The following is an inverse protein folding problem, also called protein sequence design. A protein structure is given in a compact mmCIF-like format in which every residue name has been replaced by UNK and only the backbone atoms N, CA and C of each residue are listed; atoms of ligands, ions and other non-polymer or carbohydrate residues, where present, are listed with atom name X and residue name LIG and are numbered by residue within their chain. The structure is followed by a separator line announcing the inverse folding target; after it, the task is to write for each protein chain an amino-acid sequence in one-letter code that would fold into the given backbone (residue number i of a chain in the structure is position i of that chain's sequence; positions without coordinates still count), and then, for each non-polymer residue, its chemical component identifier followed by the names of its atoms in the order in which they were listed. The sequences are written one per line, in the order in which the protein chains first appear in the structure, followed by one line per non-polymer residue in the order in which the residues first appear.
data_IF_179004867290
#
_entry.id   IF_179004867290
#
_cell.length_a   1.000
_cell.length_b   1.000
_cell.length_c   1.000
_cell.angle_alpha   90.00
_cell.angle_beta   90.00
_cell.angle_gamma   90.00
#
_symmetry.space_group_name_H-M   'P 1'
#
loop_
_entity.id
_entity.type
_entity.pdbx_description
1 polymer ?
#
# COMPACT_ATOMS: atom_id res chain seq x y z
N UNK A 1 1.83 -13.09 -16.13
CA UNK A 1 1.68 -12.00 -16.77
C UNK A 1 2.18 -11.45 -15.19
N UNK A 2 3.01 -10.50 -15.50
CA UNK A 2 3.18 -9.02 -13.48
C UNK A 2 2.22 -8.75 -13.78
N UNK A 3 1.80 -8.42 -12.65
CA UNK A 3 1.05 -7.66 -12.06
C UNK A 3 1.37 -6.27 -12.13
N UNK A 4 0.29 -5.14 -12.63
CA UNK A 4 0.53 -3.86 -12.80
C UNK A 4 1.26 -3.64 -14.15
N UNK A 5 1.91 -4.19 -14.58
CA UNK A 5 2.36 -4.24 -16.10
C UNK A 5 1.77 -2.94 -16.93
N UNK A 6 0.52 -3.36 -17.29
CA UNK A 6 -0.04 -1.75 -17.78
C UNK A 6 -0.74 -1.29 -16.99
N UNK A 7 -1.54 -1.90 -16.11
CA UNK A 7 -2.51 -1.48 -14.92
C UNK A 7 -1.80 0.35 -14.58
N UNK A 8 -0.45 0.06 -14.71
CA UNK A 8 0.70 1.40 -13.56
C UNK A 8 0.75 2.62 -14.67
N UNK A 9 0.03 2.46 -15.74
CA UNK A 9 -0.31 3.70 -17.04
C UNK A 9 -1.76 4.25 -16.41
N UNK A 10 -2.42 3.60 -16.14
CA UNK A 10 -3.81 4.11 -15.71
C UNK A 10 -4.11 4.50 -14.06
N UNK A 11 -2.93 3.30 -13.15
CA UNK A 11 -3.44 3.17 -11.87
C UNK A 11 -4.12 4.43 -10.97
N UNK A 12 -3.07 5.63 -11.53
CA UNK A 12 -3.46 7.19 -10.67
C UNK A 12 -4.66 7.50 -11.21
N UNK A 13 -4.96 7.51 -11.99
CA UNK A 13 -6.52 8.24 -12.98
C UNK A 13 -7.90 7.02 -12.28
N UNK A 14 -7.42 5.76 -12.29
CA UNK A 14 -7.89 4.51 -11.56
C UNK A 14 -8.38 4.85 -10.09
N UNK A 15 -7.45 5.22 -9.50
CA UNK A 15 -7.54 5.43 -8.47
C UNK A 15 -7.19 6.55 -7.80
N UNK A 16 -7.74 7.47 -8.68
CA UNK A 16 -8.40 9.31 -8.10
C UNK A 16 -9.32 9.55 -7.07
N UNK A 17 -10.03 8.61 -6.59
CA UNK A 17 -10.90 8.61 -5.61
C UNK A 17 -10.19 8.13 -4.23
N UNK A 18 -8.61 7.60 -4.15
CA UNK A 18 -8.22 7.16 -2.96
C UNK A 18 -7.57 9.16 -2.59
N UNK A 19 -7.82 8.78 -1.13
CA UNK A 19 -7.63 10.62 -0.79
C UNK A 19 -5.82 10.33 -0.09
N UNK A 20 -5.07 10.50 -0.70
CA UNK A 20 -3.33 10.66 -0.12
C UNK A 20 -3.16 11.73 0.40
N UNK A 21 -4.06 13.23 0.54
CA UNK A 21 -3.99 14.19 1.71
C UNK A 21 -4.78 13.87 3.12
N UNK A 22 -5.57 13.07 3.03
CA UNK A 22 -5.94 12.18 3.86
C UNK A 22 -5.23 11.59 4.82
N UNK A 23 -4.49 10.21 4.14
CA UNK A 23 -3.53 9.36 4.21
C UNK A 23 -1.83 10.04 4.93
N UNK A 24 -1.62 11.44 4.25
CA UNK A 24 -0.37 12.15 4.38
C UNK A 24 -0.80 12.41 5.69
N UNK A 25 -2.21 13.58 6.19
CA UNK A 25 -2.41 14.10 7.62
C UNK A 25 -2.19 13.15 8.01
N UNK A 26 -2.83 12.21 8.67
CA UNK A 26 -3.04 10.47 9.22
C UNK A 26 -0.98 10.48 9.56
N UNK A 27 -0.53 10.53 8.64
CA UNK A 27 0.97 9.81 8.91
C UNK A 27 1.64 11.18 9.64
N UNK A 28 1.30 12.33 9.27
CA UNK A 28 1.91 13.22 9.99
C UNK A 28 1.22 13.63 11.12
N UNK A 29 0.16 13.02 11.56
CA UNK A 29 0.12 13.15 13.17
C UNK A 29 0.08 12.34 13.71
N UNK A 30 0.30 10.90 13.59
CA UNK A 30 0.96 10.46 13.92
C UNK A 30 2.54 10.35 14.20
N UNK A 31 2.85 10.74 12.84
CA UNK A 31 4.53 10.84 13.72
C UNK A 31 4.50 11.86 14.75
N UNK A 32 4.05 12.77 15.13
CA UNK A 32 4.66 14.03 15.63
C UNK A 32 5.47 15.21 15.23
N UNK A 33 5.80 16.13 16.35
CA UNK A 33 6.91 16.70 15.66
C UNK A 33 7.95 16.15 15.55
N UNK A 34 8.94 16.81 14.97
CA UNK A 34 10.11 16.14 14.35
C UNK A 34 10.62 16.91 12.90
N UNK A 35 12.30 17.03 13.10
CA UNK A 35 12.57 17.62 12.46
C UNK A 35 13.31 17.19 10.83
N UNK A 36 13.92 16.09 11.14
CA UNK A 36 13.96 15.18 9.57
C UNK A 36 13.59 13.73 9.95
N UNK A 37 12.64 13.10 9.56
CA UNK A 37 12.06 11.62 9.56
C UNK A 37 13.35 11.03 8.88
N UNK A 38 13.82 9.40 8.74
CA UNK A 38 13.98 8.45 7.85
C UNK A 38 12.78 7.68 7.70
N UNK A 39 12.74 7.61 6.42
CA UNK A 39 11.03 6.76 5.94
C UNK A 39 10.96 5.99 4.62
N UNK A 40 10.92 4.97 5.69
CA UNK A 40 10.68 3.49 4.32
C UNK A 40 9.32 3.44 3.85
N UNK A 41 8.76 3.79 2.93
CA UNK A 41 7.74 3.44 1.96
C UNK A 41 7.60 1.55 1.39
N UNK A 42 7.25 0.90 2.16
CA UNK A 42 7.29 -0.09 1.45
C UNK A 42 5.66 -0.23 0.24
N UNK A 43 5.74 -0.54 -0.67
CA UNK A 43 4.93 -0.94 -1.95
C UNK A 43 3.92 0.38 -2.46
N UNK A 44 5.36 1.09 -2.74
CA UNK A 44 5.30 2.44 -2.91
C UNK A 44 4.33 2.84 -4.15
N UNK A 45 4.07 2.19 -5.21
CA UNK A 45 3.40 1.92 -6.68
C UNK A 45 4.16 3.50 -7.06
N UNK A 46 2.99 3.64 -7.89
CA UNK A 46 3.53 5.37 -8.67
C UNK A 46 4.28 6.59 -7.70
N UNK A 47 4.66 6.10 -6.40
CA UNK A 47 5.30 7.12 -5.18
C UNK A 47 4.47 8.43 -5.14
N UNK A 48 2.86 8.12 -5.04
CA UNK A 48 2.17 9.44 -4.86
C UNK A 48 1.82 9.93 -3.33
N UNK A 49 1.96 8.97 -2.26
CA UNK A 49 2.09 9.25 -0.98
C UNK A 49 3.94 9.71 -0.81
N UNK A 50 4.52 9.00 -1.36
CA UNK A 50 6.21 9.12 -1.45
C UNK A 50 6.79 11.00 -1.67
N UNK A 51 6.01 11.20 -2.67
CA UNK A 51 6.01 12.74 -2.55
C UNK A 51 5.63 13.74 -1.63
N UNK A 52 4.36 13.09 -1.26
CA UNK A 52 4.56 14.21 0.15
C UNK A 52 4.97 13.93 1.36
N UNK A 53 5.34 12.64 1.25
CA UNK A 53 6.16 12.25 2.65
C UNK A 53 7.40 12.94 2.89
N UNK A 54 7.95 13.25 1.17
CA UNK A 54 9.37 13.99 1.48
C UNK A 54 9.30 15.27 2.21
N UNK A 55 8.25 16.19 2.54
CA UNK A 55 7.57 17.20 3.68
C UNK A 55 8.06 16.69 5.05
N UNK A 56 8.03 15.52 5.43
CA UNK A 56 8.35 15.04 6.55
C UNK A 56 9.78 14.53 6.86
N UNK A 57 10.59 14.65 5.77
CA UNK A 57 12.36 13.62 5.77
C UNK A 57 12.37 13.27 4.55
N UNK A 58 13.23 12.46 4.61
CA UNK A 58 14.12 11.29 3.54
C UNK A 58 12.74 10.23 3.46
N UNK A 59 12.80 9.88 2.07
CA UNK A 59 12.18 8.74 2.11
C UNK A 59 12.85 8.18 1.02
N UNK A 60 12.55 6.85 1.42
CA UNK A 60 13.23 5.30 0.93
C UNK A 60 12.08 4.36 0.76
N UNK A 61 11.77 4.78 -0.70
CA UNK A 61 10.77 3.58 -1.14
C UNK A 61 11.17 2.09 -1.94
N UNK A 62 9.86 1.42 -1.68
CA UNK A 62 10.18 -0.03 -2.77
C UNK A 62 9.14 -0.34 -3.22
N UNK A 63 8.85 -1.02 -4.37
CA UNK A 63 7.35 -1.68 -4.85
C UNK A 63 8.56 -3.48 -5.64
N UNK A 64 7.74 -4.20 -5.90
CA UNK A 64 8.03 -5.36 -6.81
C UNK A 64 7.82 -5.00 -7.95
N UNK A 65 6.77 -4.14 -8.37
CA UNK A 65 6.63 -3.57 -9.75
C UNK A 65 7.64 -2.52 -10.49
N UNK A 66 8.22 -3.32 -11.61
CA UNK A 66 9.20 -2.01 -12.20
C UNK A 66 7.97 -1.05 -12.45
N UNK A 67 7.24 -1.30 -13.63
CA UNK A 67 6.26 -0.68 -14.23
C UNK A 67 5.82 0.96 -13.16
N UNK A 68 5.16 0.22 -12.23
CA UNK A 68 5.05 1.30 -10.90
C UNK A 68 6.40 2.10 -10.36
N UNK A 69 7.33 1.40 -10.52
CA UNK A 69 8.49 2.27 -9.97
C UNK A 69 9.45 3.40 -11.43
N UNK A 70 8.82 3.28 -12.13
CA UNK A 70 8.87 3.67 -13.98
C UNK A 70 7.75 5.24 -13.83
N UNK A 71 6.63 4.57 -13.11
CA UNK A 71 5.86 6.11 -13.09
C UNK A 71 6.07 6.24 -11.69
N UNK A 72 6.64 6.15 -10.77
CA UNK A 72 7.72 6.96 -9.38
C UNK A 72 8.71 7.53 -9.74
N UNK A 73 9.62 6.66 -10.75
CA UNK A 73 10.82 8.17 -11.16
C UNK A 73 10.25 9.35 -12.29
N UNK A 74 9.06 9.45 -12.79
CA UNK A 74 8.61 9.56 -13.49
C UNK A 74 7.92 11.23 -12.74
N UNK A 75 7.51 11.18 -11.36
CA UNK A 75 7.51 11.87 -10.24
C UNK A 75 8.04 12.14 -9.71
N UNK A 76 9.38 11.42 -8.84
CA UNK A 76 10.96 11.91 -7.95
C UNK A 76 11.83 11.97 -8.69
N UNK A 77 11.88 11.91 -9.94
CA UNK A 77 13.68 11.87 -10.18
C UNK A 77 14.32 13.60 -9.86
N UNK A 78 13.59 14.40 -9.83
CA UNK A 78 14.13 15.54 -9.38
C UNK A 78 13.96 15.87 -7.90
N UNK A 79 13.59 15.13 -6.65
CA UNK A 79 13.02 15.52 -5.76
C UNK A 79 14.75 14.54 -4.93
N UNK A 80 15.78 15.14 -4.63
CA UNK A 80 16.86 15.05 -3.92
C UNK A 80 16.41 14.11 -2.24
N UNK A 81 15.40 14.15 -2.00
CA UNK A 81 14.96 13.21 -0.66
C UNK A 81 14.18 12.21 -0.96
N UNK A 82 14.45 11.59 -1.98
CA UNK A 82 13.38 10.50 -2.36
C UNK A 82 14.39 9.42 -3.22
N UNK A 83 14.24 8.25 -2.60
CA UNK A 83 14.92 6.59 -3.44
C UNK A 83 14.38 5.77 -3.23
N UNK A 84 14.55 5.07 -4.22
CA UNK A 84 13.34 4.08 -4.31
C UNK A 84 14.20 2.82 -5.43
N UNK A 85 14.34 2.11 -4.71
CA UNK A 85 14.15 0.35 -5.81
C UNK A 85 13.19 -0.85 -5.50
N UNK A 86 13.57 -1.91 -6.36
CA UNK A 86 12.92 -2.99 -6.49
C UNK A 86 12.78 -3.87 -5.82
N UNK A 87 11.98 -4.57 -4.67
CA UNK A 87 12.54 -5.56 -3.84
C UNK A 87 10.67 -6.24 -3.27
N UNK A 88 10.42 -7.45 -2.79
CA UNK A 88 9.63 -8.20 -1.92
C UNK A 88 9.13 -7.46 -1.01
N UNK A 89 7.89 -7.47 -0.59
CA UNK A 89 7.31 -6.92 1.29
C UNK A 89 8.43 -8.45 2.04
N UNK A 90 8.21 -9.37 1.64
CA UNK A 90 8.97 -10.34 2.27
C UNK A 90 10.25 -10.49 2.42
N UNK A 91 10.64 -9.72 1.53
CA UNK A 91 12.04 -10.43 1.44
C UNK A 91 13.31 -8.82 1.38
N UNK A 92 12.94 -7.57 2.04
CA UNK A 92 14.04 -6.35 1.43
C UNK A 92 15.27 -5.95 2.70
N UNK A 93 16.33 -5.56 2.50
CA UNK A 93 16.92 -5.35 2.95
C UNK A 93 17.78 -3.86 2.96
N UNK A 94 18.46 -2.99 3.66
CA UNK A 94 19.06 -1.87 3.91
C UNK A 94 19.78 -2.43 5.03
N UNK A 95 21.00 -0.80 4.58
CA UNK A 95 22.15 -0.79 5.59
C UNK A 95 21.79 0.31 6.61
N UNK A 96 20.61 0.94 6.47
CA UNK A 96 19.72 1.59 8.19
C UNK A 96 18.89 1.52 7.80
N UNK A 97 18.29 1.83 9.27
CA UNK A 97 16.95 1.70 9.99
C UNK A 97 16.57 3.46 9.61
N UNK A 98 14.60 3.02 10.02
CA UNK A 98 14.35 3.79 9.75
C UNK A 98 13.08 4.92 11.50
N UNK A 99 12.41 5.96 11.26
CA UNK A 99 12.14 6.21 12.20
C UNK A 99 10.53 6.11 12.23
N UNK A 100 10.04 5.63 10.59
CA UNK A 100 8.65 5.50 10.32
C UNK A 100 8.75 4.60 8.97
N UNK A 101 7.87 3.81 9.14
CA UNK A 101 8.31 2.39 7.79
C UNK A 101 6.25 2.41 8.14
N UNK A 102 6.11 2.66 6.56
CA UNK A 102 4.75 2.45 6.14
C UNK A 102 4.31 1.36 4.78
N UNK A 103 3.21 1.01 5.17
CA UNK A 103 2.75 0.12 3.65
C UNK A 103 1.76 0.19 3.74
N UNK A 104 0.66 1.46 3.13
CA UNK A 104 -0.59 2.13 2.88
C UNK A 104 -1.33 1.71 1.57
N UNK A 105 -2.39 2.28 1.64
CA UNK A 105 -2.84 1.40 0.71
C UNK A 105 -2.76 0.20 0.23
N UNK A 106 -3.20 -0.77 1.47
CA UNK A 106 -3.98 -2.17 1.34
C UNK A 106 -2.48 -2.70 0.50
N UNK A 107 -1.39 -2.34 0.82
CA UNK A 107 -0.17 -3.33 0.11
C UNK A 107 -0.17 -4.52 1.05
N UNK A 108 -0.24 -4.90 2.18
CA UNK A 108 -0.16 -5.48 3.06
C UNK A 108 -1.39 -6.68 2.37
N UNK A 109 -2.41 -6.72 1.57
CA UNK A 109 -3.51 -7.50 1.67
C UNK A 109 -3.14 -8.28 0.57
N UNK A 110 -2.17 -8.04 -0.13
CA UNK A 110 -1.52 -9.06 -1.40
C UNK A 110 -0.43 -9.99 -0.86
N UNK A 111 -0.08 -9.90 0.53
CA UNK A 111 0.71 -11.26 1.16
C UNK A 111 -0.60 -12.17 1.22
N UNK A 112 -0.57 -13.29 0.88
CA UNK A 112 -1.67 -14.57 0.67
C UNK A 112 -1.21 -15.31 2.08
N UNK A 113 -0.67 -15.54 3.07
CA UNK A 113 -1.05 -16.11 4.18
C UNK A 113 -0.16 -15.52 5.21
N UNK A 114 -0.67 -16.41 6.69
CA UNK A 114 0.22 -15.90 7.51
C UNK A 114 1.72 -15.62 7.90
N UNK A 115 2.07 -16.83 7.21
CA UNK A 115 3.95 -16.83 6.64
C UNK A 115 4.45 -15.60 6.35
N UNK A 116 3.68 -15.23 5.20
CA UNK A 116 4.42 -13.84 4.33
C UNK A 116 4.21 -13.21 5.24
N UNK A 117 3.36 -12.60 5.92
CA UNK A 117 3.09 -11.62 6.93
C UNK A 117 4.02 -11.67 7.83
N UNK A 118 4.65 -12.72 8.90
CA UNK A 118 5.11 -12.88 9.20
C UNK A 118 6.48 -12.69 8.95
N UNK A 119 6.82 -13.07 7.66
CA UNK A 119 8.53 -12.63 6.82
C UNK A 119 8.06 -11.37 6.74
N UNK A 120 7.47 -10.70 6.34
CA UNK A 120 7.65 -9.05 6.08
C UNK A 120 7.00 -8.69 7.59
N UNK A 121 6.90 -8.93 8.64
CA UNK A 121 7.03 -7.90 9.84
C UNK A 121 8.40 -8.52 10.83
N UNK A 122 8.91 -9.62 10.19
CA UNK A 122 10.64 -9.74 11.03
C UNK A 122 11.54 -8.67 9.95
N UNK A 123 11.26 -8.50 8.47
CA UNK A 123 12.13 -7.66 8.02
C UNK A 123 11.59 -5.96 8.61
N UNK A 124 10.32 -5.55 8.48
CA UNK A 124 9.94 -4.24 9.38
C UNK A 124 10.63 -4.10 10.82
N UNK A 125 10.75 -5.22 11.79
CA UNK A 125 11.45 -4.99 12.96
C UNK A 125 12.97 -4.87 12.59
N UNK A 126 13.40 -5.33 11.52
CA UNK A 126 14.95 -5.52 11.08
C UNK A 126 15.30 -3.74 10.99
N UNK A 127 14.31 -3.30 10.61
CA UNK A 127 14.67 -2.08 10.47
C UNK A 127 14.02 -0.71 10.90
N UNK A 128 13.42 -1.08 12.10
CA UNK A 128 12.31 -0.09 12.63
C UNK A 128 13.63 0.49 13.74
N UNK A 129 13.15 1.70 13.93
CA UNK A 129 14.88 2.13 14.53
C UNK A 129 14.04 2.27 16.53
N UNK A 130 14.68 2.10 17.66
CA UNK A 130 13.93 2.19 18.82
C UNK A 130 12.98 3.14 18.56
N UNK A 131 11.72 3.19 19.40
CA UNK A 131 11.06 4.54 19.48
C UNK A 131 10.37 5.03 17.88
N UNK A 132 10.81 4.40 17.10
CA UNK A 132 9.81 4.12 15.82
C UNK A 132 9.14 3.39 15.47
N UNK A 133 8.16 4.24 14.56
CA UNK A 133 6.72 3.54 14.25
C UNK A 133 6.91 2.41 12.71
N UNK A 134 5.95 1.86 12.70
CA UNK A 134 5.00 0.99 11.63
C UNK A 134 3.71 1.69 11.23
N UNK A 135 2.88 1.85 10.19
CA UNK A 135 2.12 2.11 9.82
C UNK A 135 1.80 1.44 8.50
N UNK A 136 0.71 1.04 9.03
CA UNK A 136 -0.04 0.28 7.81
C UNK A 136 -1.84 0.38 7.64
N UNK A 137 -2.18 -0.29 6.74
CA UNK A 137 -3.44 -0.42 6.81
C UNK A 137 -3.52 -1.61 5.95
N UNK A 138 -5.13 -2.07 6.17
CA UNK A 138 -5.83 -3.45 5.58
C UNK A 138 -7.39 -3.13 4.96
N UNK A 139 -7.50 -3.40 4.05
CA UNK A 139 -9.11 -3.59 3.45
C UNK A 139 -9.67 -4.93 4.40
N UNK A 140 -10.37 -4.80 4.61
CA UNK A 140 -11.26 -5.88 5.66
C UNK A 140 -12.53 -6.27 4.87
N UNK A 141 -12.63 -7.76 5.49
CA UNK A 141 -13.48 -8.36 4.76
C UNK A 141 -14.68 -8.05 4.97
N UNK A 142 -15.19 -6.38 5.60
CA UNK A 142 -16.35 -6.00 5.39
C UNK A 142 -16.22 -4.42 4.47
N UNK A 143 -15.09 -4.63 3.29
CA UNK A 143 -14.99 -3.81 2.54
C UNK A 143 -15.21 -4.42 1.10
N UNK A 144 -14.56 -5.45 1.30
CA UNK A 144 -14.82 -6.71 -0.29
C UNK A 144 -16.47 -7.11 -0.09
N UNK A 145 -17.63 -7.44 1.10
CA UNK A 145 -18.50 -7.28 1.15
C UNK A 145 -19.12 -6.23 0.57
N UNK A 146 -19.03 -5.35 0.60
CA UNK A 146 -19.58 -3.84 0.13
C UNK A 146 -19.39 -3.75 -1.35
N UNK A 147 -18.07 -3.86 -1.54
CA UNK A 147 -17.85 -4.32 -3.49
C UNK A 147 -18.89 -5.32 -3.80
N UNK A 148 -19.01 -6.78 -2.94
CA UNK A 148 -19.88 -7.55 -3.51
C UNK A 148 -19.00 -8.16 -4.83
N UNK A 149 -20.37 -8.59 -5.98
CA UNK A 149 -19.99 -9.21 -7.47
C UNK A 149 -20.32 -7.71 -8.13
N UNK A 150 -19.66 -6.79 -8.01
CA UNK A 150 -19.35 -5.29 -8.69
C UNK A 150 -18.90 -5.70 -9.89
N UNK A 151 -19.29 -4.96 -11.08
CA UNK A 151 -19.08 -5.11 -12.70
C UNK A 151 -18.98 -3.23 -12.68
N UNK A 152 -17.91 -3.10 -12.64
CA UNK A 152 -17.65 -1.79 -13.30
C UNK A 152 -17.06 -1.39 -14.52
N UNK A 153 -17.74 -0.35 -15.09
CA UNK A 153 -17.37 -0.23 -16.65
C UNK A 153 -17.11 1.50 -16.77
N UNK A 154 -15.72 1.63 -17.15
CA UNK A 154 -15.54 3.09 -17.05
C UNK A 154 -15.11 3.22 -18.46
N UNK A 155 -15.66 4.00 -19.44
CA UNK A 155 -15.11 4.91 -20.44
C UNK A 155 -15.29 6.14 -20.46
N UNK A 156 -13.46 6.35 -20.51
CA UNK A 156 -12.40 7.50 -20.42
C UNK A 156 -11.65 7.98 -21.71
N UNK A 157 -11.60 9.58 -21.63
CA UNK A 157 -10.73 9.81 -23.28
C UNK A 157 -9.51 9.10 -23.60
N UNK A 158 -9.09 7.97 -22.62
CA UNK A 158 -7.66 7.86 -22.84
C UNK A 158 -8.05 6.26 -22.54
N UNK A 159 -8.69 5.61 -21.79
CA UNK A 159 -8.70 4.63 -22.18
C UNK A 159 -10.35 3.61 -21.64
N UNK A 160 -10.35 2.57 -22.11
CA UNK A 160 -11.92 2.08 -21.53
C UNK A 160 -11.48 0.79 -20.48
N UNK A 161 -11.78 0.80 -19.47
CA UNK A 161 -11.62 -0.26 -18.46
C UNK A 161 -13.03 -1.61 -17.89
N UNK A 162 -12.61 -2.61 -18.00
CA UNK A 162 -13.52 -2.96 -17.00
C UNK A 162 -13.61 -3.84 -15.91
N UNK A 163 -14.49 -3.78 -14.64
CA UNK A 163 -13.88 -4.24 -13.51
C UNK A 163 -14.51 -5.08 -12.85
N UNK A 164 -13.78 -6.49 -12.89
CA UNK A 164 -14.77 -7.36 -11.95
C UNK A 164 -14.36 -7.78 -10.41
N UNK A 165 -15.55 -7.73 -9.61
CA UNK A 165 -14.73 -7.93 -8.36
C UNK A 165 -15.38 -9.52 -7.84
N UNK A 166 -15.22 -10.19 -7.21
CA UNK A 166 -15.63 -11.41 -6.46
C UNK A 166 -15.02 -11.82 -5.16
N UNK A 167 -15.75 -11.86 -4.16
CA UNK A 167 -15.27 -12.30 -2.90
C UNK A 167 -15.73 -13.60 -2.00
N UNK A 168 -15.22 -14.55 -2.20
CA UNK A 168 -15.03 -15.62 -1.35
C UNK A 168 -15.54 -15.88 0.24
N UNK A 169 -15.30 -14.59 0.60
CA UNK A 169 -15.50 -14.62 2.21
C UNK A 169 -13.57 -14.65 2.81
N UNK A 170 -12.95 -14.78 2.12
CA UNK A 170 -11.41 -14.89 2.39
C UNK A 170 -10.32 -13.87 1.25
N UNK A 171 -10.83 -14.45 0.10
CA UNK A 171 -9.80 -14.09 -1.03
C UNK A 171 -10.80 -13.07 -1.61
N UNK A 172 -10.13 -11.53 -2.06
CA UNK A 172 -11.09 -10.88 -2.63
C UNK A 172 -10.33 -10.90 -3.99
N UNK A 173 -11.07 -11.12 -5.26
CA UNK A 173 -10.57 -11.28 -6.40
C UNK A 173 -10.88 -10.29 -7.25
N UNK A 174 -9.85 -9.15 -8.15
CA UNK A 174 -10.28 -8.70 -8.98
C UNK A 174 -9.83 -8.78 -10.71
N UNK A 175 -10.99 -8.98 -11.56
CA UNK A 175 -10.07 -9.11 -12.93
C UNK A 175 -10.65 -7.69 -13.67
N UNK A 176 -9.60 -7.05 -14.07
CA UNK A 176 -9.27 -5.62 -14.72
C UNK A 176 -9.02 -6.12 -16.41
N UNK A 177 -9.63 -5.91 -16.90
CA UNK A 177 -9.28 -5.57 -18.49
C UNK A 177 -9.86 -3.87 -19.00
N UNK A 178 -8.46 -3.65 -19.57
CA UNK A 178 -8.15 -2.26 -19.94
C UNK A 178 -7.81 -2.55 -21.62
N UNK A 179 -8.03 -1.49 -22.05
CA UNK A 179 -7.99 -0.51 -23.76
C UNK A 179 -7.33 0.78 -23.40
N UNK A 180 -6.13 0.36 -23.67
CA UNK A 180 -5.45 1.86 -24.00
C UNK A 180 -5.40 2.21 -25.09
N UNK A 181 -5.67 3.80 -25.41
CA UNK A 181 -5.22 4.18 -27.12
C UNK A 181 -3.50 4.57 -27.18
N UNK A 182 -3.66 4.24 -28.33
CA UNK A 182 -2.00 4.03 -28.63
C UNK A 182 -1.98 5.33 -29.48
N UNK A 183 -0.73 6.13 -30.16
CA UNK A 183 -0.33 7.11 -30.60
C UNK A 183 -1.32 6.96 -32.66
N UNK A 184 -1.26 5.87 -32.71
CA UNK A 184 -1.77 5.45 -34.11
C UNK A 184 -3.61 5.34 -34.08
N UNK A 185 -4.13 5.92 -32.99
CA UNK A 185 -5.73 5.38 -32.59
C UNK A 185 -5.62 4.03 -32.76
N UNK A 186 -4.98 3.08 -32.55
CA UNK A 186 -5.33 2.00 -31.87
C UNK A 186 -5.34 1.31 -30.54
N UNK A 187 -6.19 0.35 -30.04
CA UNK A 187 -6.24 0.13 -28.28
C UNK A 187 -5.60 -1.03 -28.32
N UNK A 188 -4.67 -1.15 -27.46
CA UNK A 188 -3.80 -1.93 -26.40
C UNK A 188 -4.59 -2.64 -25.78
N UNK A 189 -5.11 -3.87 -25.91
CA UNK A 189 -5.82 -4.54 -24.50
C UNK A 189 -4.87 -5.25 -23.58
N UNK A 190 -5.29 -5.25 -22.14
CA UNK A 190 -4.05 -5.34 -21.23
C UNK A 190 -5.31 -5.88 -20.39
N UNK A 191 -5.02 -7.36 -19.64
CA UNK A 191 -5.75 -8.24 -19.16
C UNK A 191 -5.21 -8.20 -17.23
N UNK A 192 -5.57 -8.00 -16.78
CA UNK A 192 -4.56 -8.41 -15.26
C UNK A 192 -5.79 -9.22 -14.36
N UNK A 193 -5.38 -9.76 -12.98
CA UNK A 193 -6.05 -10.13 -12.06
C UNK A 193 -5.24 -10.02 -10.23
N UNK A 194 -6.01 -9.60 -9.99
CA UNK A 194 -5.18 -9.13 -8.17
C UNK A 194 -6.19 -9.95 -7.25
N UNK A 195 -5.65 -10.27 -6.36
CA UNK A 195 -6.03 -10.85 -5.42
C UNK A 195 -5.47 -10.50 -4.04
N UNK A 196 -6.43 -10.00 -3.01
CA UNK A 196 -6.24 -9.16 -2.02
C UNK A 196 -6.42 -10.45 -0.58
N UNK A 197 -6.20 -10.38 0.42
CA UNK A 197 -6.18 -11.52 1.73
C UNK A 197 -6.78 -10.64 2.84
N UNK A 198 -8.30 -11.24 3.46
CA UNK A 198 -8.19 -10.80 4.58
C UNK A 198 -7.53 -11.27 5.63
N UNK A 199 -7.01 -10.33 6.96
CA UNK A 199 -5.85 -10.58 7.47
C UNK A 199 -6.54 -10.05 8.86
N UNK A 200 -7.03 -11.27 9.60
CA UNK A 200 -7.86 -11.24 10.68
C UNK A 200 -7.18 -10.47 11.92
N UNK A 201 -7.15 -9.38 12.85
CA UNK A 201 -6.41 -8.83 13.82
C UNK A 201 -6.00 -9.50 14.88
N UNK A 202 -6.38 -10.62 14.98
CA UNK A 202 -5.82 -11.75 15.63
C UNK A 202 -4.69 -12.39 15.37
N UNK A 203 -4.60 -12.34 13.70
CA UNK A 203 -3.48 -12.71 13.13
C UNK A 203 -2.67 -11.67 13.01
N UNK A 204 -2.91 -10.64 13.12
CA UNK A 204 -2.00 -9.50 12.35
C UNK A 204 -1.47 -8.82 13.97
N UNK A 205 -1.97 -9.11 15.15
CA UNK A 205 -1.47 -9.17 16.55
C UNK A 205 -0.47 -10.08 17.13
N UNK A 206 -0.33 -11.48 16.41
CA UNK A 206 0.25 -12.32 16.91
C UNK A 206 1.51 -12.42 16.21
N UNK A 207 1.47 -12.01 14.61
CA UNK A 207 2.93 -11.86 13.26
C UNK A 207 3.42 -10.47 14.04
N UNK A 208 3.21 -9.29 14.47
CA UNK A 208 3.52 -8.47 15.23
C UNK A 208 4.26 -8.98 16.25
N UNK A 209 4.01 -9.56 17.02
CA UNK A 209 4.21 -10.07 18.49
C UNK A 209 5.80 -11.12 18.36
N UNK A 210 5.44 -11.85 17.13
CA UNK A 210 6.44 -13.17 17.15
C UNK A 210 7.25 -12.43 16.19
N UNK A 211 7.42 -10.79 15.73
CA UNK A 211 8.68 -9.96 15.15
C UNK A 211 8.82 -9.20 16.09
N UNK A 212 8.66 -9.43 17.40
CA UNK A 212 9.19 -8.41 18.63
C UNK A 212 8.22 -6.71 18.53
N UNK A 213 7.09 -6.72 18.15
CA UNK A 213 6.68 -5.62 17.94
C UNK A 213 5.46 -5.62 18.69
N UNK A 214 4.19 -4.52 19.14
CA UNK A 214 3.13 -4.45 19.60
C UNK A 214 2.27 -3.10 18.64
N UNK A 215 0.90 -3.77 18.89
CA UNK A 215 0.00 -2.28 18.37
C UNK A 215 -0.10 -1.88 19.40
N UNK A 216 0.41 -0.30 18.92
CA UNK A 216 0.04 0.68 20.07
C UNK A 216 -1.31 1.41 19.68
N UNK A 217 -1.78 1.46 18.49
CA UNK A 217 -3.03 1.70 17.51
C UNK A 217 -4.04 1.34 17.01
N UNK A 218 -5.35 1.25 16.86
CA UNK A 218 -6.03 0.98 15.68
C UNK A 218 -6.64 2.00 15.69
N UNK A 219 -7.19 2.18 14.17
CA UNK A 219 -8.14 3.38 14.12
C UNK A 219 -8.96 2.77 12.56
N UNK A 220 -10.23 3.63 12.15
CA UNK A 220 -10.88 3.26 11.11
C UNK A 220 -10.76 4.23 10.28
N UNK A 221 -10.04 3.71 9.19
CA UNK A 221 -9.60 3.99 8.17
C UNK A 221 -8.24 5.15 8.43
N UNK A 222 -8.35 6.47 8.14
CA UNK A 222 -6.95 7.00 8.37
C UNK A 222 -8.03 8.41 9.39
N UNK A 223 -8.61 7.70 9.76
CA UNK A 223 -9.30 8.66 11.02
C UNK A 223 -8.64 8.48 12.10
N UNK A 224 -8.87 9.10 13.43
CA UNK A 224 -8.44 8.96 14.92
C UNK A 224 -9.59 8.05 15.84
N UNK A 225 -10.91 7.43 15.16
CA UNK A 225 -11.92 7.04 15.80
C UNK A 225 -11.26 5.63 15.82
N UNK A 226 -11.83 4.91 16.62
CA UNK A 226 -11.86 3.46 17.00
C UNK A 226 -11.92 2.42 16.06
N UNK A 227 -11.65 1.62 15.34
CA UNK A 227 -11.98 0.73 14.55
C UNK A 227 -13.09 -0.10 14.78
N UNK A 228 -13.74 -0.35 14.09
CA UNK A 228 -15.35 -1.57 14.63
C UNK A 228 -15.74 -2.64 13.46
N UNK A 229 -16.26 -3.15 13.72
CA UNK A 229 -16.23 -4.40 12.77
C UNK A 229 -17.16 -3.98 11.64
N UNK A 230 -17.59 -2.51 11.14
CA UNK A 230 -17.89 -2.43 10.09
C UNK A 230 -16.88 -1.32 9.38
N UNK A 231 -15.74 -0.92 9.91
CA UNK A 231 -14.47 -0.43 8.81
C UNK A 231 -14.36 -1.24 8.28
N UNK A 232 -14.14 -0.62 6.76
CA UNK A 232 -14.09 -1.08 5.61
C UNK A 232 -12.03 -1.25 5.90
N UNK A 233 -11.37 -0.13 6.40
CA UNK A 233 -10.29 0.03 6.32
C UNK A 233 -10.03 0.07 7.44
N UNK A 234 -9.13 -0.84 7.98
CA UNK A 234 -7.99 -0.31 9.39
C UNK A 234 -7.15 -0.48 8.90
N UNK A 235 -6.50 1.16 9.78
CA UNK A 235 -5.39 1.45 10.00
C UNK A 235 -4.44 0.95 11.46
N UNK A 236 -3.67 0.71 11.36
CA UNK A 236 -2.44 0.30 12.35
C UNK A 236 -1.37 1.01 12.93
N UNK A 237 -0.85 1.20 13.98
CA UNK A 237 0.09 1.99 14.14
C UNK A 237 0.81 0.64 15.19
N UNK A 238 2.01 -0.35 14.81
CA UNK A 238 2.70 -0.58 15.75
C UNK A 238 4.69 -0.02 16.13
N UNK A 239 5.19 -0.66 17.08
CA UNK A 239 6.13 -0.51 17.57
C UNK A 239 6.94 -1.35 18.05
N UNK A 240 8.10 -0.94 18.46
CA UNK A 240 8.56 -2.38 18.84
C UNK A 240 8.70 -2.58 20.54
N UNK A 241 8.41 -3.91 20.62
CA UNK A 241 7.63 -3.88 22.14
C UNK A 241 8.97 -4.43 22.96
N UNK A 242 9.58 -3.05 24.12
CA UNK A 242 10.00 -2.81 25.29
C UNK A 242 10.27 -3.72 26.31
#
# INVERSE_FOLDING_TARGET
MNEYEAFSLIYDAVMANYDYDEAFRWVKEVAGEGDRFEILEMAMGTGKLAEKLTELGNVTGFDRSEEMLMQAYQRLYKNPRAKWTKMDLRDFSFSKSFDLILCLCDGLNYLPCEADLSACFKQVRAHLKDGGRFLFDLNTAARFREYGDLKEIRDEESYFLTWENHFDGRVNRYAITAFLEEEDGAYERFDEVHEEYVSEEETVRRCLKEAGMRVLAIYDGYSFSPATPRSTRISYVAGIDE
#
